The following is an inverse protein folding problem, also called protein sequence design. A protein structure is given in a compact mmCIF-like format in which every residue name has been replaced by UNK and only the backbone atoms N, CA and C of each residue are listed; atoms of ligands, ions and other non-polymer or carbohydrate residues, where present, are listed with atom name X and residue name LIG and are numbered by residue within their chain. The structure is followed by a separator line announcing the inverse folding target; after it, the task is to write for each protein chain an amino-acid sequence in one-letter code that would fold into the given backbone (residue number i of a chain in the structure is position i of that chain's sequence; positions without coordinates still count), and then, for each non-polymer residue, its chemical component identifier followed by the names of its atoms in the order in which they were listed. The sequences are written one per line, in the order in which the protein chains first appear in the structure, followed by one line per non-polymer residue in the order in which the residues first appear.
data_IF_697757625025
#
_entry.id   IF_697757625025
#
_cell.length_a   1.000
_cell.length_b   1.000
_cell.length_c   1.000
_cell.angle_alpha   90.00
_cell.angle_beta   90.00
_cell.angle_gamma   90.00
#
_symmetry.space_group_name_H-M   'P 1'
#
loop_
_entity.id
_entity.type
_entity.pdbx_description
1 polymer ?
#
# COMPACT_ATOMS: atom_id res chain seq x y z
N UNK A 1 46.78 37.67 -8.49
CA UNK A 1 45.40 37.44 -7.97
C UNK A 1 46.10 36.64 -6.28
N UNK A 2 45.22 37.21 -5.20
CA UNK A 2 46.03 36.28 -4.13
C UNK A 2 44.98 34.97 -3.64
N UNK A 3 46.36 33.86 -3.31
CA UNK A 3 45.80 32.03 -3.68
C UNK A 3 44.81 32.06 -2.55
N UNK A 4 44.28 32.90 -1.44
CA UNK A 4 42.77 33.24 -0.56
C UNK A 4 41.83 33.34 -1.52
N UNK A 5 41.71 34.38 -2.17
CA UNK A 5 40.87 34.67 -3.27
C UNK A 5 40.33 34.01 -3.97
N UNK A 6 41.37 33.27 -4.87
CA UNK A 6 41.12 32.04 -5.89
C UNK A 6 39.96 30.91 -5.07
N UNK A 7 40.55 30.29 -3.63
CA UNK A 7 40.16 29.35 -3.09
C UNK A 7 38.85 29.74 -2.46
N UNK A 8 38.47 31.26 -2.37
CA UNK A 8 37.20 32.07 -1.78
C UNK A 8 35.95 31.87 -3.23
N UNK A 9 36.50 32.21 -4.41
CA UNK A 9 36.14 31.92 -5.55
C UNK A 9 35.72 30.39 -5.92
N UNK A 10 36.39 29.35 -5.61
CA UNK A 10 35.87 28.29 -5.89
C UNK A 10 35.04 27.62 -4.59
N UNK A 11 34.82 28.01 -3.55
CA UNK A 11 34.41 27.49 -2.33
C UNK A 11 32.99 27.67 -2.80
N UNK A 12 32.86 29.61 -3.42
CA UNK A 12 31.44 30.11 -3.57
C UNK A 12 30.78 29.28 -4.76
N UNK A 13 31.56 29.01 -5.62
CA UNK A 13 30.96 28.17 -6.80
C UNK A 13 30.53 26.96 -6.42
N UNK A 14 30.66 26.15 -5.58
CA UNK A 14 30.63 24.95 -4.96
C UNK A 14 29.48 25.26 -4.04
N UNK A 15 29.56 26.16 -3.53
CA UNK A 15 27.98 26.93 -2.65
C UNK A 15 27.00 26.90 -3.53
N UNK A 16 27.17 27.44 -4.24
CA UNK A 16 25.94 27.50 -5.49
C UNK A 16 25.90 26.40 -6.05
N UNK A 17 26.20 25.66 -6.25
CA UNK A 17 26.08 23.94 -7.02
C UNK A 17 25.36 23.19 -6.05
N UNK A 18 25.71 23.52 -4.78
CA UNK A 18 24.99 22.84 -3.44
C UNK A 18 23.60 23.58 -3.49
N UNK A 19 23.51 24.54 -3.49
CA UNK A 19 22.44 25.23 -3.18
C UNK A 19 21.00 25.02 -4.12
N UNK A 20 21.71 25.12 -6.08
CA UNK A 20 21.02 24.36 -6.94
C UNK A 20 20.61 22.87 -6.30
N UNK A 21 21.71 22.07 -6.20
CA UNK A 21 21.34 20.93 -5.66
C UNK A 21 19.92 20.48 -4.53
N UNK A 22 20.17 21.39 -3.42
CA UNK A 22 19.07 21.57 -2.70
C UNK A 22 17.63 21.63 -3.32
N UNK A 23 17.62 22.78 -4.21
CA UNK A 23 16.30 23.38 -4.50
C UNK A 23 15.42 22.26 -5.89
N UNK A 24 16.70 21.50 -6.35
CA UNK A 24 16.56 20.25 -7.24
C UNK A 24 15.88 18.83 -6.06
N UNK A 25 16.38 18.79 -5.46
CA UNK A 25 16.03 17.96 -4.24
C UNK A 25 14.55 18.46 -3.22
N UNK A 26 14.09 19.69 -3.12
CA UNK A 26 13.41 19.73 -2.82
C UNK A 26 12.04 19.87 -3.92
N UNK A 27 12.40 20.21 -4.65
CA UNK A 27 11.04 19.68 -6.09
C UNK A 27 10.70 18.26 -6.17
N UNK A 28 11.90 17.51 -6.20
CA UNK A 28 11.70 15.68 -6.29
C UNK A 28 11.07 15.28 -5.03
N UNK A 29 11.44 15.84 -3.49
CA UNK A 29 10.70 15.52 -3.01
C UNK A 29 9.24 15.78 -2.27
N UNK A 30 8.79 17.38 -2.95
CA UNK A 30 7.47 17.66 -3.21
C UNK A 30 6.60 16.33 -4.05
N UNK A 31 7.40 16.61 -5.76
CA UNK A 31 6.32 15.27 -6.18
C UNK A 31 6.41 13.78 -5.32
N UNK A 32 7.22 13.32 -4.97
CA UNK A 32 7.27 12.19 -4.32
C UNK A 32 6.59 12.02 -3.19
N UNK A 33 5.92 13.51 -2.26
CA UNK A 33 5.12 13.48 -1.14
C UNK A 33 3.67 13.14 -1.89
N UNK A 34 3.64 13.56 -3.22
CA UNK A 34 2.27 13.60 -3.91
C UNK A 34 1.87 12.56 -4.11
N UNK A 35 2.78 11.56 -4.73
CA UNK A 35 2.94 10.00 -5.26
C UNK A 35 2.39 9.07 -4.27
N UNK A 36 2.93 9.17 -3.08
CA UNK A 36 3.29 8.75 -2.09
C UNK A 36 1.55 8.73 -1.59
N UNK A 37 0.92 10.04 -1.83
CA UNK A 37 -0.31 10.26 -1.12
C UNK A 37 -1.12 9.73 -2.17
N UNK A 38 -0.80 9.70 -3.28
CA UNK A 38 -1.83 8.95 -4.00
C UNK A 38 -2.00 7.44 -3.79
N UNK A 39 -1.02 6.96 -3.75
CA UNK A 39 -0.69 5.36 -3.27
C UNK A 39 -1.37 5.07 -1.85
N UNK A 40 -0.86 5.97 -1.59
CA UNK A 40 -2.19 5.50 0.31
C UNK A 40 -3.54 6.14 0.07
N UNK A 41 -3.86 6.67 -1.19
CA UNK A 41 -5.41 6.46 -1.57
C UNK A 41 -5.69 5.07 -1.89
N UNK A 42 -5.06 4.79 -3.23
CA UNK A 42 -5.05 3.42 -3.51
C UNK A 42 -5.19 2.46 -2.67
N UNK A 43 -4.20 2.59 -2.12
CA UNK A 43 -4.13 1.15 -0.74
C UNK A 43 -5.54 1.15 0.34
N UNK A 44 -5.64 2.29 1.25
CA UNK A 44 -6.28 2.97 2.15
C UNK A 44 -7.62 3.29 1.50
N UNK A 45 -7.73 3.76 1.32
CA UNK A 45 -9.70 4.14 0.58
C UNK A 45 -10.18 3.13 1.05
N UNK A 46 -11.50 3.66 1.92
CA UNK A 46 -11.89 2.77 2.73
C UNK A 46 -12.98 1.75 1.70
N UNK A 47 -13.51 2.32 0.98
CA UNK A 47 -14.45 1.60 -0.36
C UNK A 47 -13.78 0.66 -1.20
N UNK A 48 -13.00 1.74 -1.88
CA UNK A 48 -12.23 1.39 -3.30
C UNK A 48 -10.76 0.95 -3.04
N UNK A 49 -10.38 0.87 -2.34
CA UNK A 49 -9.12 0.74 -1.78
C UNK A 49 -8.69 -1.04 -1.62
N UNK A 50 -7.59 -1.17 -1.66
CA UNK A 50 -7.20 -2.90 -1.72
C UNK A 50 -7.35 -3.22 -0.52
N UNK A 51 -7.00 -2.77 0.83
CA UNK A 51 -7.09 -2.78 2.01
C UNK A 51 -8.60 -3.39 2.05
N UNK A 52 -9.59 -2.05 1.50
CA UNK A 52 -11.24 -2.27 1.27
C UNK A 52 -11.30 -4.11 0.86
N UNK A 53 -11.01 -3.81 -0.34
CA UNK A 53 -10.79 -5.47 -1.23
C UNK A 53 -10.91 -7.01 -0.42
N UNK A 54 -9.57 -6.48 0.44
CA UNK A 54 -8.78 -7.77 1.23
C UNK A 54 -9.94 -8.06 2.07
N UNK A 55 -10.20 -6.96 2.76
CA UNK A 55 -11.49 -7.49 4.44
C UNK A 55 -12.93 -7.80 3.36
N UNK A 56 -13.22 -7.23 2.53
CA UNK A 56 -14.53 -8.14 1.95
C UNK A 56 -14.41 -9.63 1.27
N UNK A 57 -13.09 -10.05 0.64
CA UNK A 57 -12.99 -11.12 0.89
C UNK A 57 -12.82 -12.15 1.53
N UNK A 58 -12.28 -11.57 2.51
CA UNK A 58 -11.83 -12.53 3.97
C UNK A 58 -13.46 -12.88 4.39
N UNK A 59 -14.08 -11.69 4.33
CA UNK A 59 -15.54 -11.56 5.14
C UNK A 59 -16.54 -12.94 4.19
N UNK A 60 -16.19 -12.43 2.89
CA UNK A 60 -16.82 -13.69 1.92
C UNK A 60 -16.40 -14.88 2.17
N UNK A 61 -15.08 -15.08 2.50
CA UNK A 61 -14.44 -16.62 2.63
C UNK A 61 -15.11 -17.04 3.94
N UNK A 62 -14.95 -16.19 5.07
CA UNK A 62 -15.73 -16.81 6.17
C UNK A 62 -17.01 -17.27 6.20
N UNK A 63 -18.30 -16.45 5.66
CA UNK A 63 -19.33 -16.90 5.07
C UNK A 63 -19.37 -17.82 4.59
N UNK A 64 -18.80 -18.21 3.26
CA UNK A 64 -18.83 -19.08 2.68
C UNK A 64 -18.31 -20.49 3.34
N UNK A 65 -17.86 -20.50 3.88
CA UNK A 65 -16.83 -21.65 4.70
C UNK A 65 -18.41 -22.23 5.80
N UNK A 66 -18.85 -21.25 6.19
CA UNK A 66 -19.81 -21.02 7.33
C UNK A 66 -21.19 -21.83 6.49
N UNK A 67 -21.30 -21.82 5.58
CA UNK A 67 -22.47 -21.86 4.69
C UNK A 67 -22.16 -23.22 4.26
N UNK A 68 -20.83 -23.72 3.98
CA UNK A 68 -20.42 -24.87 3.58
C UNK A 68 -20.54 -25.74 4.49
N UNK A 69 -20.54 -25.67 5.50
CA UNK A 69 -20.40 -26.54 6.47
C UNK A 69 -21.84 -27.02 7.13
N UNK A 70 -22.94 -25.73 6.74
CA UNK A 70 -23.83 -26.38 7.21
C UNK A 70 -24.73 -26.90 5.99
N UNK A 71 -24.37 -26.58 4.79
CA UNK A 71 -25.21 -27.82 4.07
C UNK A 71 -24.25 -28.77 3.69
N UNK A 72 -23.01 -29.11 3.91
CA UNK A 72 -22.17 -30.38 3.97
C UNK A 72 -23.06 -31.01 5.47
N UNK A 73 -23.22 -30.64 6.30
CA UNK A 73 -24.03 -31.34 7.98
C UNK A 73 -24.99 -31.96 7.20
N UNK A 74 -25.70 -30.79 6.99
CA UNK A 74 -26.93 -31.24 6.30
C UNK A 74 -27.31 -32.71 5.26
N UNK A 75 -26.14 -32.72 4.76
CA UNK A 75 -26.13 -33.49 3.46
C UNK A 75 -25.77 -34.94 4.02
N UNK A 76 -24.72 -34.61 5.14
CA UNK A 76 -24.29 -36.13 6.48
C UNK A 76 -25.50 -36.43 6.92
N UNK A 77 -26.12 -35.72 7.27
CA UNK A 77 -27.63 -36.16 8.52
C UNK A 77 -28.73 -36.47 6.82
N UNK A 78 -28.87 -36.19 6.36
CA UNK A 78 -29.84 -37.13 5.31
C UNK A 78 -29.69 -37.97 4.78
N UNK A 79 -28.13 -38.32 4.87
CA UNK A 79 -27.80 -39.57 4.28
C UNK A 79 -27.69 -40.37 5.52
N UNK A 80 -27.69 -40.20 6.69
CA UNK A 80 -27.18 -40.58 8.00
C UNK A 80 -29.10 -41.30 8.23
N UNK A 81 -29.99 -40.73 7.70
CA UNK A 81 -31.63 -40.78 8.22
C UNK A 81 -32.05 -41.58 7.37
N UNK A 82 -31.49 -41.89 5.61
CA UNK A 82 -31.90 -42.70 4.90
C UNK A 82 -31.60 -44.21 5.13
N UNK A 83 -30.11 -44.28 5.73
CA UNK A 83 -29.69 -45.37 6.16
C UNK A 83 -30.12 -45.93 7.05
N UNK A 84 -30.70 -45.36 8.19
CA UNK A 84 -31.88 -45.46 9.37
C UNK A 84 -32.95 -46.01 9.10
N UNK A 85 -33.67 -45.66 8.08
CA UNK A 85 -35.04 -46.29 7.58
C UNK A 85 -35.03 -46.87 6.83
N UNK A 86 -33.94 -47.44 6.56
CA UNK A 86 -33.83 -48.93 6.32
C UNK A 86 -33.91 -50.17 6.51
#
# INVERSE_FOLDING_TARGET
MDQHTDTLIELNAKLERLLNGIDSLSANQERMCEDISKIKEAVYNPDSGLYARIRALELWKESTSRVQWLVTSGVIMLIGKMFWDV
#
